data_IF_551434885223
#
_entry.id   IF_551434885223
#
_cell.length_a   1.000
_cell.length_b   1.000
_cell.length_c   1.000
_cell.angle_alpha   90.00
_cell.angle_beta   90.00
_cell.angle_gamma   90.00
#
_symmetry.space_group_name_H-M   'P 1'
#
loop_
_entity.id
_entity.type
_entity.pdbx_description
1 polymer ?
#
# COMPACT_ATOMS: atom_id res chain seq x y z
N UNK A 1 0.79 7.20 14.42
CA UNK A 1 0.02 8.22 13.38
C UNK A 1 0.95 8.18 12.06
N UNK A 2 0.20 8.25 10.68
CA UNK A 2 0.85 8.22 9.30
C UNK A 2 2.02 9.16 9.43
N UNK A 3 3.04 9.29 8.69
CA UNK A 3 4.29 9.74 8.79
C UNK A 3 3.80 10.87 7.14
N UNK A 4 4.41 12.10 7.80
CA UNK A 4 3.81 13.44 6.61
C UNK A 4 5.28 13.17 6.13
N UNK A 5 5.80 13.21 5.16
CA UNK A 5 6.95 13.35 4.24
C UNK A 5 7.37 14.82 4.12
N UNK A 6 8.67 15.11 3.88
CA UNK A 6 8.92 16.93 3.27
C UNK A 6 9.16 16.89 2.41
N UNK A 7 7.94 17.29 1.40
CA UNK A 7 7.55 17.59 -0.04
C UNK A 7 7.12 18.93 -0.24
N UNK A 8 7.91 19.80 -1.18
CA UNK A 8 7.36 21.03 -1.25
C UNK A 8 5.70 20.75 -1.74
N UNK A 9 4.74 21.54 -1.11
CA UNK A 9 3.09 21.53 -1.44
C UNK A 9 2.41 20.04 -0.86
N UNK A 10 3.45 19.64 0.01
CA UNK A 10 2.24 18.39 0.83
C UNK A 10 1.44 18.89 1.24
N UNK A 11 0.95 20.17 1.99
CA UNK A 11 -0.52 20.67 2.18
C UNK A 11 -1.78 20.73 0.95
N UNK A 12 -0.88 20.55 -0.27
CA UNK A 12 -1.90 20.67 -1.41
C UNK A 12 -3.18 20.05 -1.18
N UNK A 13 -4.02 20.26 -1.74
CA UNK A 13 -5.96 20.40 -1.52
C UNK A 13 -5.92 18.59 -1.46
N UNK A 14 -5.04 18.32 -2.65
CA UNK A 14 -4.83 17.01 -3.83
C UNK A 14 -3.67 15.70 -2.66
N UNK A 15 -3.45 15.98 -2.03
CA UNK A 15 -2.63 15.49 -1.06
C UNK A 15 -3.51 14.71 0.35
N UNK A 16 -3.67 13.26 0.09
CA UNK A 16 -4.68 13.11 1.23
C UNK A 16 -3.71 11.45 2.29
N UNK A 17 -4.37 11.80 3.19
CA UNK A 17 -3.39 10.48 4.07
C UNK A 17 -4.15 9.30 3.76
N UNK A 18 -3.34 7.70 3.87
CA UNK A 18 -4.05 6.59 3.39
C UNK A 18 -4.91 6.49 4.64
N UNK A 19 -5.14 6.46 5.65
CA UNK A 19 -6.16 6.32 6.62
C UNK A 19 -7.63 6.79 6.02
N UNK A 20 -7.77 8.15 5.66
CA UNK A 20 -8.48 8.55 5.23
C UNK A 20 -8.89 8.39 4.16
N UNK A 21 -8.40 7.70 2.98
CA UNK A 21 -8.99 6.63 2.00
C UNK A 21 -9.34 5.43 2.20
N UNK A 22 -8.77 4.53 3.26
CA UNK A 22 -9.25 3.81 3.43
C UNK A 22 -10.07 3.55 4.57
N UNK A 23 -10.17 4.21 5.24
CA UNK A 23 -11.90 5.19 5.75
C UNK A 23 -12.71 5.62 5.26
N UNK A 24 -13.08 5.82 4.02
CA UNK A 24 -13.90 6.39 3.20
C UNK A 24 -14.33 7.44 3.61
N UNK A 25 -13.14 8.81 4.11
CA UNK A 25 -13.91 10.23 3.81
C UNK A 25 -13.31 10.72 3.39
N UNK A 26 -13.15 10.37 2.37
CA UNK A 26 -12.35 10.98 1.28
C UNK A 26 -12.67 10.35 -0.76
N UNK A 27 -13.57 11.07 -1.45
CA UNK A 27 -13.11 10.15 -2.50
C UNK A 27 -12.04 10.30 -3.32
N UNK A 28 -11.87 9.14 -3.45
CA UNK A 28 -10.64 9.54 -4.64
C UNK A 28 -11.09 9.27 -6.23
N UNK A 29 -10.50 10.00 -7.06
CA UNK A 29 -10.49 10.32 -8.69
C UNK A 29 -10.30 9.44 -9.39
N UNK A 30 -9.67 9.12 -10.46
CA UNK A 30 -9.50 8.45 -11.79
C UNK A 30 -7.72 8.45 -11.38
N UNK A 31 -7.61 8.93 -11.16
CA UNK A 31 -5.63 9.25 -11.59
C UNK A 31 -4.72 9.52 -10.75
N UNK A 32 -4.15 9.02 -9.42
CA UNK A 32 -3.51 8.36 -8.31
C UNK A 32 -2.33 8.51 -8.33
N UNK A 33 -1.24 8.74 -7.60
CA UNK A 33 -0.20 8.33 -6.87
C UNK A 33 -0.14 8.08 -5.61
N UNK A 34 0.44 7.17 -5.29
CA UNK A 34 0.48 6.87 -4.02
C UNK A 34 1.97 6.77 -3.79
N UNK A 35 2.43 7.52 -2.65
CA UNK A 35 3.90 7.62 -2.17
C UNK A 35 4.44 6.57 -1.27
N UNK A 36 4.96 5.53 -1.10
CA UNK A 36 5.44 4.75 -0.56
C UNK A 36 5.49 3.09 -0.85
N UNK A 37 5.57 2.36 -1.37
CA UNK A 37 5.33 1.03 -1.87
C UNK A 37 5.89 -0.06 -0.61
N UNK A 38 5.55 0.26 0.52
CA UNK A 38 5.58 -0.94 1.67
C UNK A 38 4.03 -1.37 1.85
N UNK A 39 4.38 -2.41 2.76
CA UNK A 39 2.68 -3.29 2.96
C UNK A 39 1.04 -1.82 2.91
N UNK A 40 1.08 -0.72 4.10
CA UNK A 40 0.41 0.15 3.37
C UNK A 40 0.42 0.48 2.27
N UNK A 41 1.09 0.52 1.31
CA UNK A 41 1.39 1.63 -0.10
C UNK A 41 0.34 0.43 -0.71
N UNK A 42 0.93 -0.91 -0.83
CA UNK A 42 0.49 -1.92 -1.24
C UNK A 42 -1.08 -2.20 -1.54
N UNK A 43 -1.78 -2.44 -0.12
CA UNK A 43 -2.81 -2.18 0.33
C UNK A 43 -3.78 -1.45 -0.19
N UNK A 44 -3.03 -0.24 -0.08
CA UNK A 44 -4.09 1.24 -0.38
C UNK A 44 -3.94 0.97 -2.14
N UNK A 45 -3.12 0.61 -2.67
CA UNK A 45 -3.10 0.57 -4.30
C UNK A 45 -4.46 -0.90 -4.29
N UNK A 46 -3.82 -1.98 -3.74
CA UNK A 46 -4.73 -3.30 -3.72
C UNK A 46 -6.59 -2.67 -4.02
N UNK A 47 -6.92 -1.87 -2.84
CA UNK A 47 -8.09 -1.40 -2.48
C UNK A 47 -8.22 -0.30 -3.37
N UNK A 48 -7.97 0.52 -3.88
CA UNK A 48 -8.02 1.77 -4.97
C UNK A 48 -8.30 0.51 -6.44
N UNK A 49 -7.63 -0.12 -6.64
CA UNK A 49 -7.97 -1.01 -8.19
C UNK A 49 -8.62 -1.61 -8.27
N UNK A 50 -9.16 -2.39 -7.21
CA UNK A 50 -10.81 -2.93 -7.26
C UNK A 50 -11.61 -2.43 -7.93
N UNK A 51 -12.46 -3.66 -9.06
CA UNK A 51 -13.40 -3.43 -9.30
C UNK A 51 -14.75 -4.53 -9.45
N UNK A 52 -15.66 -4.06 -9.45
CA UNK A 52 -16.64 -5.26 -9.13
C UNK A 52 -17.00 -6.08 -8.03
N UNK A 53 -16.76 -7.27 -7.77
CA UNK A 53 -17.12 -8.39 -6.79
C UNK A 53 -15.89 -8.93 -6.33
N UNK A 54 -15.50 -8.90 -5.09
CA UNK A 54 -13.75 -9.87 -5.13
C UNK A 54 -13.80 -10.82 -5.19
N UNK A 55 -12.86 -11.65 -5.94
CA UNK A 55 -12.89 -12.47 -6.40
C UNK A 55 -12.62 -13.78 -5.11
N UNK A 56 -11.71 -13.31 -4.05
CA UNK A 56 -11.49 -13.99 -2.88
C UNK A 56 -12.80 -14.20 -2.21
N UNK A 57 -13.85 -14.00 -2.21
CA UNK A 57 -15.39 -14.48 -1.79
C UNK A 57 -15.73 -15.89 -3.05
N UNK A 58 -15.44 -15.62 -4.16
CA UNK A 58 -16.10 -16.51 -5.17
C UNK A 58 -15.07 -17.56 -5.75
N UNK A 59 -14.92 -19.00 -5.29
CA UNK A 59 -14.42 -19.87 -6.10
C UNK A 59 -14.46 -20.07 -7.32
N UNK A 60 -14.97 -20.24 -8.19
CA UNK A 60 -15.34 -19.95 -9.86
C UNK A 60 -14.51 -18.83 -10.58
N UNK A 61 -14.22 -17.66 -9.56
CA UNK A 61 -13.94 -16.50 -10.02
C UNK A 61 -12.40 -16.08 -9.58
N UNK A 62 -12.28 -16.50 -8.81
CA UNK A 62 -10.83 -16.87 -8.18
C UNK A 62 -10.26 -17.65 -9.37
N UNK A 63 -10.58 -19.08 -9.56
CA UNK A 63 -9.90 -19.91 -10.39
C UNK A 63 -9.87 -19.48 -11.71
N UNK A 64 -10.57 -18.84 -12.43
CA UNK A 64 -10.54 -17.98 -13.73
C UNK A 64 -9.60 -16.98 -13.64
N UNK A 65 -9.35 -16.08 -12.30
CA UNK A 65 -8.47 -15.30 -12.57
C UNK A 65 -6.89 -15.33 -12.42
N UNK A 66 -6.40 -16.75 -11.80
CA UNK A 66 -5.68 -17.39 -11.46
C UNK A 66 -5.25 -18.60 -12.68
N UNK A 67 -6.15 -18.68 -13.60
CA UNK A 67 -5.98 -19.26 -14.75
C UNK A 67 -5.93 -20.63 -14.53
N UNK A 68 -6.98 -21.40 -13.61
CA UNK A 68 -7.05 -22.75 -13.38
C UNK A 68 -8.14 -23.36 -13.77
N UNK A 69 -7.91 -24.87 -14.44
CA UNK A 69 -9.09 -25.41 -14.91
C UNK A 69 -9.53 -26.23 -13.92
N UNK A 70 -10.65 -26.03 -12.80
CA UNK A 70 -11.63 -26.43 -12.40
C UNK A 70 -12.17 -28.28 -12.41
N UNK A 71 -11.99 -27.93 -13.94
CA UNK A 71 -12.41 -29.82 -13.98
C UNK A 71 -11.01 -30.50 -13.82
N UNK A 72 -9.94 -30.20 -13.97
CA UNK A 72 -8.49 -30.76 -13.69
C UNK A 72 -8.33 -31.68 -14.66
N UNK A 73 -8.49 -31.42 -16.00
CA UNK A 73 -8.49 -32.05 -17.23
C UNK A 73 -7.10 -31.28 -18.23
N UNK A 74 -6.76 -30.17 -17.69
CA UNK A 74 -5.69 -29.24 -18.22
C UNK A 74 -4.57 -29.88 -17.14
N UNK A 75 -3.43 -30.24 -18.12
CA UNK A 75 -2.27 -31.09 -17.59
C UNK A 75 -1.62 -30.32 -16.49
N UNK A 76 -1.42 -30.33 -15.48
CA UNK A 76 -0.78 -29.26 -13.79
C UNK A 76 -2.61 -28.77 -13.43
N UNK A 77 -3.27 -28.70 -13.67
CA UNK A 77 -4.21 -27.78 -13.97
C UNK A 77 -4.15 -26.51 -14.32
N UNK A 78 -3.52 -26.34 -15.20
CA UNK A 78 -3.18 -24.66 -16.21
C UNK A 78 -2.79 -24.95 -17.49
N UNK A 79 -2.59 -26.37 -18.15
CA UNK A 79 -2.03 -25.86 -19.20
C UNK A 79 -3.12 -25.74 -20.44
N UNK A 80 -2.84 -24.43 -21.38
CA UNK A 80 -3.89 -24.07 -22.19
C UNK A 80 -5.22 -23.30 -21.29
N UNK A 81 -5.00 -23.09 -20.29
CA UNK A 81 -5.66 -22.36 -19.50
C UNK A 81 -6.00 -20.27 -19.01
N UNK A 82 -6.57 -19.62 -20.25
CA UNK A 82 -5.94 -18.45 -19.98
C UNK A 82 -6.51 -17.42 -18.79
N UNK A 83 -5.84 -17.17 -18.22
CA UNK A 83 -6.60 -15.87 -16.86
C UNK A 83 -7.11 -15.12 -17.57
N UNK A 84 -8.22 -14.64 -16.54
CA UNK A 84 -9.04 -13.93 -16.77
C UNK A 84 -8.62 -12.85 -15.49
N UNK A 85 -8.41 -11.95 -16.00
CA UNK A 85 -8.68 -10.35 -14.81
C UNK A 85 -9.55 -9.34 -14.90
N UNK A 86 -9.65 -8.56 -14.23
CA UNK A 86 -10.33 -7.40 -14.19
C UNK A 86 -9.23 -6.27 -14.45
N UNK A 87 -8.95 -4.82 -15.37
CA UNK A 87 -8.00 -4.42 -15.09
C UNK A 87 -8.28 -2.93 -13.89
N UNK A 88 -7.64 -2.17 -13.28
CA UNK A 88 -8.13 -1.38 -11.94
C UNK A 88 -8.95 -0.49 -13.18
N UNK A 89 -10.14 0.16 -12.35
CA UNK A 89 -10.82 1.21 -12.76
C UNK A 89 -10.21 2.59 -12.86
N UNK A 90 -8.73 2.50 -12.42
CA UNK A 90 -8.18 3.78 -12.13
C UNK A 90 -6.73 3.76 -12.33
N UNK A 91 -6.46 4.91 -13.20
CA UNK A 91 -4.90 4.74 -13.25
C UNK A 91 -3.70 5.23 -12.23
N UNK A 92 -3.30 3.86 -11.41
CA UNK A 92 -2.46 4.53 -10.41
C UNK A 92 -1.47 4.29 -10.74
N UNK A 93 -0.45 5.05 -9.91
CA UNK A 93 0.96 5.30 -10.00
C UNK A 93 1.85 4.62 -8.41
N UNK A 94 2.28 3.74 -8.29
CA UNK A 94 2.81 2.99 -6.77
C UNK A 94 4.30 3.67 -6.52
N UNK A 95 4.61 4.50 -5.91
CA UNK A 95 6.25 5.42 -6.46
C UNK A 95 6.75 5.02 -5.00
N UNK A 96 7.86 4.76 -5.29
CA UNK A 96 9.38 4.34 -3.63
C UNK A 96 10.35 5.17 -4.17
N UNK A 97 11.16 5.67 -3.12
CA UNK A 97 12.40 6.16 -3.01
C UNK A 97 13.36 5.33 -3.62
N UNK A 98 13.49 3.85 -3.20
CA UNK A 98 14.02 3.00 -2.99
C UNK A 98 14.42 2.66 -4.90
N UNK A 99 15.40 2.52 -5.31
CA UNK A 99 15.99 2.06 -6.72
C UNK A 99 15.84 0.38 -6.70
N UNK A 100 15.24 -0.49 -5.47
CA UNK A 100 14.84 -1.68 -5.70
C UNK A 100 13.86 -2.10 -6.18
N UNK A 101 13.13 -3.15 -6.19
CA UNK A 101 12.32 -3.80 -6.70
C UNK A 101 10.94 -3.31 -5.89
N UNK A 102 9.85 -2.87 -6.17
CA UNK A 102 8.74 -2.76 -4.98
C UNK A 102 8.09 -3.81 -4.80
N UNK A 103 8.08 -3.92 -3.07
CA UNK A 103 7.23 -5.18 -2.77
C UNK A 103 8.31 -6.11 -2.60
N UNK A 104 9.83 -5.75 -2.62
CA UNK A 104 10.63 -6.76 -2.81
C UNK A 104 10.88 -7.44 -1.03
N UNK A 105 10.47 -6.05 0.14
CA UNK A 105 10.68 -6.79 1.51
C UNK A 105 9.21 -6.81 2.22
N UNK A 106 7.83 -6.91 1.36
CA UNK A 106 6.76 -7.59 1.81
C UNK A 106 6.84 -8.99 2.45
N UNK A 107 5.85 -9.95 2.89
CA UNK A 107 5.64 -11.22 3.18
C UNK A 107 6.60 -11.79 2.35
N UNK A 108 7.35 -12.97 2.78
CA UNK A 108 7.95 -13.81 1.88
C UNK A 108 7.22 -14.69 1.26
N UNK A 109 6.01 -15.39 1.90
CA UNK A 109 5.24 -16.40 0.98
C UNK A 109 4.02 -15.56 0.32
N UNK A 110 3.52 -14.21 0.54
CA UNK A 110 2.43 -13.16 0.26
C UNK A 110 2.85 -12.07 -0.72
N UNK A 111 3.61 -11.87 -0.44
CA UNK A 111 4.17 -10.58 -1.29
C UNK A 111 4.06 -10.55 -2.70
N UNK A 112 4.75 -11.91 -3.39
CA UNK A 112 4.24 -12.08 -4.91
C UNK A 112 3.32 -11.86 -5.55
N UNK A 113 2.11 -12.53 -4.27
CA UNK A 113 0.71 -12.82 -4.84
C UNK A 113 0.62 -11.18 -5.13
N UNK A 114 0.36 -10.43 -4.05
CA UNK A 114 0.24 -8.77 -4.24
C UNK A 114 0.46 -8.03 -5.26
N UNK A 115 2.03 -7.92 -5.82
CA UNK A 115 2.59 -7.70 -6.99
C UNK A 115 2.57 -7.94 -8.00
N UNK A 116 2.07 -9.58 -8.18
CA UNK A 116 1.25 -9.96 -8.95
C UNK A 116 0.39 -9.39 -9.79
N UNK A 117 -0.92 -9.70 -8.72
CA UNK A 117 -2.37 -8.66 -9.04
C UNK A 117 -2.42 -7.46 -9.38
N UNK A 118 -1.21 -6.54 -8.73
CA UNK A 118 -1.36 -5.20 -9.42
C UNK A 118 -0.94 -4.80 -10.73
N UNK A 119 0.11 -5.93 -10.83
CA UNK A 119 1.03 -6.05 -12.36
C UNK A 119 -0.36 -6.28 -13.15
N UNK A 120 -1.16 -7.15 -12.94
CA UNK A 120 -2.18 -8.29 -14.18
C UNK A 120 -3.33 -6.58 -13.90
N UNK A 121 -3.54 -5.83 -12.67
CA UNK A 121 -4.67 -4.78 -12.94
C UNK A 121 -3.99 -3.72 -13.88
N UNK A 122 -2.84 -3.82 -14.35
CA UNK A 122 -2.06 -2.32 -14.49
C UNK A 122 -1.54 -1.40 -13.75
N UNK A 123 -1.32 -1.82 -12.73
CA UNK A 123 -0.53 -0.59 -11.94
C UNK A 123 0.92 -0.68 -12.43
N UNK A 124 1.18 0.95 -12.49
CA UNK A 124 2.24 1.63 -12.59
C UNK A 124 3.20 1.50 -11.84
N UNK A 125 4.64 0.53 -11.46
CA UNK A 125 5.31 0.81 -10.23
C UNK A 125 6.54 1.38 -10.86
N UNK A 126 7.17 2.52 -10.06
CA UNK A 126 8.03 3.57 -10.28
C UNK A 126 8.86 3.59 -8.64
N UNK A 127 10.19 2.85 -8.96
CA UNK A 127 11.23 2.66 -8.01
C UNK A 127 12.28 4.42 -8.26
N UNK A 128 12.99 3.92 -7.45
CA UNK A 128 13.96 5.29 -7.51
C UNK A 128 13.33 6.36 -7.56
N UNK A 129 12.84 6.74 -7.08
CA UNK A 129 11.89 8.04 -7.66
C UNK A 129 11.96 9.45 -6.15
N UNK A 130 12.75 10.67 -6.69
CA UNK A 130 12.77 11.44 -5.91
C UNK A 130 11.58 12.87 -6.14
N UNK A 131 10.99 12.64 -5.25
CA UNK A 131 10.16 13.69 -4.98
C UNK A 131 10.11 15.22 -4.81
N UNK A 132 9.67 16.22 -5.92
CA UNK A 132 10.33 17.52 -5.66
C UNK A 132 9.61 18.60 -4.99
N UNK A 133 8.20 18.41 -5.84
CA UNK A 133 7.27 19.15 -4.90
C UNK A 133 5.71 18.50 -6.06
N UNK A 134 4.45 18.89 -5.19
CA UNK A 134 3.30 18.97 -5.33
C UNK A 134 2.07 20.28 -5.75
N UNK A 135 1.55 20.26 -7.16
CA UNK A 135 1.27 21.35 -7.34
C UNK A 135 -0.42 20.98 -8.09
N UNK A 136 -0.52 22.40 -8.86
CA UNK A 136 -1.87 21.71 -9.79
C UNK A 136 -1.86 20.78 -10.78
N UNK A 137 -0.53 20.53 -10.83
CA UNK A 137 0.02 19.84 -12.54
C UNK A 137 -0.11 18.58 -11.93
N UNK A 138 0.00 18.19 -10.86
CA UNK A 138 0.20 16.80 -9.76
C UNK A 138 1.48 16.75 -9.63
N UNK A 139 1.97 15.53 -9.10
CA UNK A 139 3.38 15.04 -8.52
C UNK A 139 4.63 15.34 -9.51
N UNK A 140 5.22 16.06 -9.12
CA UNK A 140 6.56 16.27 -9.33
C UNK A 140 7.92 15.59 -9.19
N UNK A 141 8.40 14.87 -9.79
CA UNK A 141 9.42 13.86 -9.79
C UNK A 141 10.47 13.47 -10.59
N UNK A 142 11.31 12.89 -9.84
CA UNK A 142 12.71 12.65 -10.63
C UNK A 142 12.16 10.66 -10.71
N UNK A 143 12.55 10.30 -11.48
CA UNK A 143 12.56 8.58 -11.68
C UNK A 143 13.88 8.58 -12.04
N UNK A 144 14.99 8.29 -10.95
CA UNK A 144 16.63 7.81 -11.36
C UNK A 144 16.59 9.64 -11.65
N UNK A 145 17.67 10.18 -12.62
CA UNK A 145 17.41 11.11 -12.66
C UNK A 145 16.96 11.74 -13.94
N UNK A 146 15.21 11.25 -14.60
CA UNK A 146 14.80 11.86 -15.52
C UNK A 146 13.84 12.50 -15.19
N UNK A 147 13.28 13.92 -15.44
CA UNK A 147 12.22 14.84 -14.74
C UNK A 147 10.53 13.92 -14.91
N UNK A 148 10.24 13.96 -14.14
CA UNK A 148 8.51 13.29 -15.07
C UNK A 148 7.47 14.26 -13.71
N UNK A 149 6.35 14.60 -14.54
CA UNK A 149 5.47 14.93 -13.86
C UNK A 149 4.03 14.01 -13.70
N UNK A 150 3.64 13.72 -12.67
CA UNK A 150 2.39 12.51 -13.04
C UNK A 150 1.27 13.45 -12.60
N UNK A 151 0.54 13.67 -13.73
CA UNK A 151 -0.72 14.58 -13.96
C UNK A 151 -2.13 13.51 -12.90
N UNK A 152 -2.04 13.66 -11.58
CA UNK A 152 -3.11 12.66 -10.60
C UNK A 152 -3.86 14.00 -10.00
N UNK A 153 -5.07 12.77 -9.84
CA UNK A 153 -6.11 13.87 -8.95
C UNK A 153 -5.81 13.97 -7.21
N UNK A 154 -5.20 12.72 -6.73
CA UNK A 154 -5.13 12.15 -5.80
C UNK A 154 -3.67 12.13 -5.64
N UNK A 155 -2.95 12.70 -4.76
CA UNK A 155 -1.55 11.89 -4.01
C UNK A 155 -1.92 11.49 -2.59
N UNK A 156 -1.88 9.87 -2.76
CA UNK A 156 -1.94 9.39 -1.54
C UNK A 156 -0.96 9.29 -0.66
N UNK A 157 -0.70 9.64 0.59
CA UNK A 157 0.51 9.64 1.25
C UNK A 157 0.79 8.16 2.36
N UNK A 158 1.27 7.51 1.66
CA UNK A 158 1.68 5.74 2.26
C UNK A 158 3.17 5.73 2.80
N UNK A 159 3.96 7.25 3.21
CA UNK A 159 5.48 7.18 3.74
C UNK A 159 5.55 6.66 4.95
N UNK A 160 4.84 5.61 5.68
CA UNK A 160 5.74 4.95 7.02
C UNK A 160 4.14 6.13 7.95
N UNK A 161 5.02 5.68 9.57
CA UNK A 161 4.10 5.20 10.56
C UNK A 161 5.26 5.89 11.89
N UNK A 162 4.58 6.87 12.49
CA UNK A 162 5.28 7.33 14.08
C UNK A 162 4.59 7.10 14.76
N UNK A 163 5.59 6.74 16.11
CA UNK A 163 4.90 6.61 17.34
C UNK A 163 4.03 7.58 18.21
N UNK A 164 2.70 7.47 18.25
CA UNK A 164 2.55 8.46 19.33
C UNK A 164 2.27 8.38 20.55
N UNK A 165 2.80 8.94 21.22
CA UNK A 165 2.80 9.20 22.41
C UNK A 165 3.00 10.67 23.65
N UNK A 166 1.62 11.38 23.02
CA UNK A 166 1.14 12.64 23.40
C UNK A 166 0.68 12.23 24.56
N UNK A 167 -0.12 11.32 25.30
CA UNK A 167 -0.69 10.68 26.58
C UNK A 167 0.26 10.21 27.67
N UNK A 168 2.03 9.55 27.33
CA UNK A 168 2.79 9.79 28.34
C UNK A 168 3.72 10.86 28.05
N UNK A 169 3.56 11.92 27.26
CA UNK A 169 4.54 13.24 27.62
C UNK A 169 3.91 13.99 28.63
N UNK A 170 4.43 14.12 29.68
CA UNK A 170 4.21 15.08 31.28
C UNK A 170 3.35 14.01 32.47
N UNK A 171 3.44 12.60 31.81
CA UNK A 171 2.88 11.10 32.68
C UNK A 171 4.24 10.56 33.64
N UNK A 172 4.29 11.27 34.83
CA UNK A 172 4.80 10.71 35.97
C UNK A 172 4.58 9.03 36.46
N UNK A 173 3.37 8.72 36.47
CA UNK A 173 3.03 7.28 37.08
C UNK A 173 3.38 6.54 36.25
N UNK A 174 4.45 5.32 36.34
CA UNK A 174 4.56 4.39 36.12
C UNK A 174 3.75 3.33 34.55
N UNK A 175 4.48 3.46 33.30
CA UNK A 175 3.49 3.26 32.54
C UNK A 175 4.17 2.10 31.63
N UNK A 176 3.54 1.32 30.92
CA UNK A 176 4.32 0.78 29.70
C UNK A 176 3.77 0.60 28.33
N UNK A 177 4.90 1.39 27.62
CA UNK A 177 4.44 1.35 26.25
C UNK A 177 4.98 0.06 25.11
N UNK A 178 3.64 -0.44 24.95
CA UNK A 178 3.35 -1.72 24.07
C UNK A 178 3.39 -1.26 22.21
N UNK A 179 3.37 -1.78 20.99
CA UNK A 179 2.82 -1.91 19.59
C UNK A 179 3.53 -0.76 19.22
N UNK A 180 2.30 0.06 18.38
CA UNK A 180 3.11 1.10 17.63
C UNK A 180 3.42 2.88 18.55
N UNK A 181 2.86 2.65 19.77
CA UNK A 181 3.32 3.78 20.69
C UNK A 181 4.66 3.66 21.34
N UNK A 182 4.91 2.31 21.38
CA UNK A 182 6.60 2.04 21.56
C UNK A 182 7.43 1.87 20.46
N UNK A 183 7.08 1.16 19.16
CA UNK A 183 8.02 1.48 17.88
C UNK A 183 7.03 1.18 16.70
N UNK A 184 6.79 2.21 16.13
CA UNK A 184 5.95 2.47 15.06
C UNK A 184 6.77 1.77 13.47
N UNK A 185 8.10 2.02 13.49
CA UNK A 185 9.02 1.34 12.09
C UNK A 185 9.41 0.10 12.07
N UNK A 186 8.30 0.04 10.98
CA UNK A 186 8.43 -1.36 10.90
C UNK A 186 7.41 -2.51 12.02
N UNK A 187 6.39 -2.04 12.22
CA UNK A 187 5.62 -2.71 13.24
C UNK A 187 4.51 -3.26 12.63
N UNK A 188 4.31 -4.45 12.94
CA UNK A 188 3.38 -5.19 11.78
C UNK A 188 2.33 -5.88 13.10
N UNK A 189 1.13 -6.56 13.15
CA UNK A 189 -0.01 -6.72 14.16
C UNK A 189 0.81 -8.26 15.49
N UNK A 190 1.84 -8.88 14.57
CA UNK A 190 2.15 -9.77 15.24
C UNK A 190 3.39 -8.96 16.20
N UNK A 191 4.03 -8.64 15.95
CA UNK A 191 4.65 -7.79 17.31
C UNK A 191 4.68 -6.72 17.95
N UNK A 192 3.22 -6.43 17.76
CA UNK A 192 2.13 -5.68 19.04
C UNK A 192 1.68 -6.70 19.89
N UNK A 193 1.16 -7.74 18.92
CA UNK A 193 0.19 -8.67 20.17
C UNK A 193 1.43 -9.41 21.14
N UNK A 194 2.70 -9.67 20.53
CA UNK A 194 3.07 -10.25 21.24
C UNK A 194 3.87 -9.84 22.40
N UNK A 195 4.17 -8.10 22.14
CA UNK A 195 4.56 -7.06 23.04
C UNK A 195 3.43 -6.98 23.79
N UNK A 196 2.41 -7.45 24.11
CA UNK A 196 1.38 -6.92 25.06
C UNK A 196 1.04 -8.19 25.32
N UNK A 197 1.25 -9.40 24.95
CA UNK A 197 1.01 -11.01 25.31
C UNK A 197 2.18 -10.85 26.62
N UNK A 198 3.35 -10.45 26.16
CA UNK A 198 4.57 -10.96 27.22
C UNK A 198 4.00 -10.07 28.28
N UNK A 199 3.87 -8.88 28.32
CA UNK A 199 3.94 -7.30 29.61
C UNK A 199 2.69 -8.15 29.89
N UNK A 200 1.45 -9.31 30.18
CA UNK A 200 0.10 -8.81 30.39
C UNK A 200 0.69 -10.43 31.33
N UNK A 201 1.57 -11.03 30.60
CA UNK A 201 2.24 -12.38 31.67
C UNK A 201 3.56 -11.99 32.78
N UNK A 202 3.65 -10.61 32.84
CA UNK A 202 4.88 -10.80 34.01
C UNK A 202 4.29 -9.21 34.86
N UNK A 203 3.40 -9.10 34.46
CA UNK A 203 2.38 -7.61 35.39
C UNK A 203 1.98 -9.06 36.06
#
# INVERSE_FOLDING_TARGET
>A
MPRVPVIEGIDHPTVVNYTDVINGVIEIGERVAIIGAGGIGFDVAEFLSHSGHPTSLNIPAFMQEWGIDMDLQARGGIEGVEPKFTPSPRTIFLCQRKAEGLGKNLGKTTGWIHRLGLIKRGIKMLAGCAYQRIDDQGLHLLVGDEPRVLEVDNVVICAGQESQRELSEGLHKSFHLIGGADVAVELDAKRAIDQGTRLAAIL
#
